data_IF_759639020710
#
_entry.id   IF_759639020710
#
_cell.length_a   1.000
_cell.length_b   1.000
_cell.length_c   1.000
_cell.angle_alpha   90.00
_cell.angle_beta   90.00
_cell.angle_gamma   90.00
#
_symmetry.space_group_name_H-M   'P 1'
#
loop_
_entity.id
_entity.type
_entity.pdbx_description
1 polymer ?
#
# COMPACT_ATOMS: atom_id res chain seq x y z
N UNK A 1 14.92 19.30 18.07
CA UNK A 1 14.48 18.46 17.64
C UNK A 1 15.20 17.18 18.20
N UNK A 2 15.33 16.86 19.23
CA UNK A 2 16.56 15.35 19.44
C UNK A 2 16.62 14.49 18.22
N UNK A 3 17.69 14.09 18.26
CA UNK A 3 17.93 12.69 17.12
C UNK A 3 17.01 11.50 17.87
N UNK A 4 16.62 11.11 18.96
CA UNK A 4 16.21 10.32 19.36
C UNK A 4 14.39 10.44 19.07
N UNK A 5 13.83 11.71 19.37
CA UNK A 5 12.67 11.64 18.86
C UNK A 5 12.69 11.87 17.39
N UNK A 6 13.10 12.14 16.38
CA UNK A 6 13.00 12.22 14.90
C UNK A 6 12.71 11.33 14.51
N UNK A 7 14.01 9.70 15.43
CA UNK A 7 14.16 8.59 15.26
C UNK A 7 12.87 7.93 15.34
N UNK A 8 12.37 7.85 16.60
CA UNK A 8 10.69 7.72 16.74
C UNK A 8 9.78 7.98 16.38
N UNK A 9 9.40 9.14 15.24
CA UNK A 9 8.76 9.80 14.38
C UNK A 9 9.07 8.99 13.31
N UNK A 10 10.62 8.71 12.49
CA UNK A 10 10.25 7.91 11.33
C UNK A 10 9.87 6.33 11.69
N UNK A 11 10.06 5.92 12.50
CA UNK A 11 9.90 4.56 13.20
C UNK A 11 8.17 4.52 12.90
N UNK A 12 7.75 5.60 13.58
CA UNK A 12 6.05 5.75 13.40
C UNK A 12 5.46 5.58 11.86
N UNK A 13 6.27 6.21 11.18
CA UNK A 13 5.49 6.48 9.57
C UNK A 13 6.25 5.51 8.86
N UNK A 14 7.04 4.74 9.40
CA UNK A 14 7.33 3.02 8.70
C UNK A 14 6.56 2.48 8.93
N UNK A 15 6.20 2.20 10.24
CA UNK A 15 4.81 1.35 10.59
C UNK A 15 3.76 2.34 10.04
N UNK A 16 2.98 3.20 9.98
CA UNK A 16 1.83 3.54 9.15
C UNK A 16 1.84 2.98 7.80
N UNK A 17 2.91 3.62 7.12
CA UNK A 17 3.34 2.84 5.66
C UNK A 17 2.84 1.34 5.53
N UNK A 18 3.65 1.00 6.24
CA UNK A 18 3.72 -0.42 6.06
C UNK A 18 2.11 -1.48 6.18
N UNK A 19 1.76 -0.25 7.25
CA UNK A 19 0.02 -0.70 7.44
C UNK A 19 -0.55 -0.33 6.45
N UNK A 20 -0.57 0.46 5.75
CA UNK A 20 -1.27 0.63 4.79
C UNK A 20 -1.19 0.05 3.43
N UNK A 21 -0.14 -0.13 3.17
CA UNK A 21 0.68 -0.99 2.04
C UNK A 21 -0.26 -3.02 2.51
N UNK A 22 -0.30 -2.92 3.61
CA UNK A 22 -0.69 -4.84 4.32
C UNK A 22 -2.38 -4.20 3.51
N UNK A 23 -3.27 -3.06 3.65
CA UNK A 23 -4.73 -2.90 3.69
C UNK A 23 -4.72 -3.15 1.76
N UNK A 24 -3.84 -2.65 1.39
CA UNK A 24 -4.35 -2.08 0.31
C UNK A 24 -3.86 -3.97 -0.87
N UNK A 25 -2.75 -4.46 -0.34
CA UNK A 25 -2.53 -5.91 -0.63
C UNK A 25 -3.68 -6.84 -0.48
N UNK A 26 -4.55 -6.38 1.03
CA UNK A 26 -5.67 -7.43 1.41
C UNK A 26 -6.41 -7.14 0.28
N UNK A 27 -6.93 -5.36 0.12
CA UNK A 27 -8.48 -5.50 -1.13
C UNK A 27 -8.00 -5.76 -2.70
N UNK A 28 -6.43 -5.73 -3.36
CA UNK A 28 -6.30 -6.45 -3.96
C UNK A 28 -6.70 -8.19 -4.25
N UNK A 29 -5.83 -9.08 -3.16
CA UNK A 29 -6.29 -10.04 -2.80
C UNK A 29 -7.94 -10.91 -2.85
N UNK A 30 -8.84 -9.92 -2.47
CA UNK A 30 -10.01 -9.93 -2.93
C UNK A 30 -10.92 -9.58 -4.02
N UNK A 31 -10.45 -8.77 -4.44
CA UNK A 31 -10.53 -8.47 -6.27
C UNK A 31 -10.05 -9.55 -6.96
N UNK A 32 -9.01 -9.92 -6.83
CA UNK A 32 -8.44 -11.23 -7.52
C UNK A 32 -9.17 -12.40 -6.90
N UNK A 33 -10.12 -12.58 -5.91
CA UNK A 33 -10.46 -14.18 -5.49
C UNK A 33 -12.60 -13.51 -6.53
N UNK A 34 -13.16 -12.36 -6.82
CA UNK A 34 -14.06 -12.17 -7.63
C UNK A 34 -13.62 -11.86 -9.02
N UNK A 35 -11.97 -12.00 -9.30
CA UNK A 35 -12.44 -11.77 -10.85
C UNK A 35 -12.52 -13.27 -11.08
N UNK A 36 -11.37 -14.40 -10.04
CA UNK A 36 -11.35 -15.88 -10.77
C UNK A 36 -13.00 -16.32 -10.64
N UNK A 37 -13.86 -16.01 -9.30
CA UNK A 37 -15.23 -16.07 -9.69
C UNK A 37 -15.84 -15.34 -10.71
N UNK A 38 -16.15 -14.63 -11.51
CA UNK A 38 -16.46 -14.38 -12.72
C UNK A 38 -16.17 -14.65 -13.62
N UNK A 39 -14.81 -15.18 -13.59
CA UNK A 39 -14.33 -16.32 -14.57
C UNK A 39 -15.26 -17.85 -14.66
N UNK A 40 -15.46 -17.96 -13.69
CA UNK A 40 -16.08 -19.96 -12.94
C UNK A 40 -17.24 -19.09 -13.79
N UNK A 41 -18.11 -17.95 -13.14
CA UNK A 41 -19.91 -17.69 -13.84
C UNK A 41 -19.61 -18.07 -15.75
N UNK A 42 -18.63 -17.24 -16.00
CA UNK A 42 -18.45 -17.33 -17.54
C UNK A 42 -18.58 -18.47 -18.36
N UNK A 43 -17.32 -18.97 -17.62
CA UNK A 43 -17.71 -20.25 -18.01
C UNK A 43 -18.44 -21.22 -18.13
N UNK A 44 -19.34 -21.05 -16.86
CA UNK A 44 -20.81 -22.24 -17.03
C UNK A 44 -21.59 -21.31 -17.85
N UNK A 45 -21.95 -19.96 -18.34
CA UNK A 45 -22.43 -19.72 -18.77
C UNK A 45 -22.29 -19.79 -20.72
N UNK A 46 -20.97 -19.95 -20.84
CA UNK A 46 -20.19 -20.58 -22.27
C UNK A 46 -21.02 -21.63 -22.11
N UNK A 47 -20.52 -22.67 -21.12
CA UNK A 47 -21.06 -24.14 -21.33
C UNK A 47 -22.20 -24.78 -21.40
N UNK A 48 -23.27 -23.57 -21.56
CA UNK A 48 -24.62 -23.63 -22.87
C UNK A 48 -24.69 -24.83 -23.62
N UNK A 49 -24.03 -25.56 -24.08
CA UNK A 49 -24.22 -26.33 -25.43
C UNK A 49 -24.74 -27.39 -25.29
N UNK A 50 -25.78 -27.58 -23.63
CA UNK A 50 -26.78 -28.66 -23.77
C UNK A 50 -27.78 -28.01 -24.28
N UNK A 51 -28.16 -27.13 -24.71
CA UNK A 51 -29.64 -26.32 -25.44
C UNK A 51 -29.76 -26.94 -26.89
N UNK A 52 -29.22 -27.43 -27.36
CA UNK A 52 -29.25 -28.31 -28.50
C UNK A 52 -30.62 -29.34 -28.52
N UNK A 53 -30.49 -30.58 -27.28
CA UNK A 53 -31.37 -30.98 -27.22
C UNK A 53 -32.69 -31.19 -26.06
N UNK A 54 -32.83 -29.89 -25.71
CA UNK A 54 -33.83 -29.47 -24.82
C UNK A 54 -34.78 -29.58 -25.20
N UNK A 55 -36.12 -30.59 -24.27
CA UNK A 55 -37.48 -30.33 -23.88
C UNK A 55 -38.23 -29.00 -23.72
N UNK A 56 -39.04 -28.93 -23.81
CA UNK A 56 -39.62 -27.43 -23.58
C UNK A 56 -39.79 -27.28 -22.25
N UNK A 57 -40.04 -28.36 -21.10
CA UNK A 57 -39.69 -28.18 -19.79
C UNK A 57 -38.26 -27.58 -19.51
N UNK A 58 -37.69 -28.11 -19.63
CA UNK A 58 -36.44 -28.44 -19.55
C UNK A 58 -35.97 -26.65 -20.48
N UNK A 59 -36.30 -26.10 -21.45
CA UNK A 59 -36.20 -24.66 -21.14
C UNK A 59 -36.63 -23.94 -20.53
N UNK A 60 -37.59 -23.90 -19.90
CA UNK A 60 -38.34 -23.24 -18.26
C UNK A 60 -37.14 -23.19 -17.33
N UNK A 61 -36.63 -24.20 -16.78
CA UNK A 61 -35.43 -24.45 -15.95
C UNK A 61 -34.36 -24.21 -16.71
N UNK A 62 -33.66 -24.11 -17.54
CA UNK A 62 -32.51 -23.39 -18.22
C UNK A 62 -32.94 -21.74 -18.15
N UNK A 63 -34.00 -21.60 -18.81
CA UNK A 63 -34.14 -19.77 -18.33
C UNK A 63 -34.02 -19.25 -17.34
N UNK A 64 -35.27 -20.39 -16.36
CA UNK A 64 -34.57 -19.66 -14.76
C UNK A 64 -33.39 -19.79 -14.22
N UNK A 65 -32.48 -20.93 -14.34
CA UNK A 65 -30.92 -20.00 -14.17
C UNK A 65 -30.32 -19.45 -15.30
N UNK A 66 -30.43 -19.06 -16.20
CA UNK A 66 -29.37 -18.40 -17.01
C UNK A 66 -30.25 -16.76 -16.32
N UNK A 67 -31.10 -16.47 -15.82
CA UNK A 67 -31.71 -15.18 -14.70
C UNK A 67 -31.03 -15.45 -13.89
N UNK A 68 -31.02 -16.53 -13.11
CA UNK A 68 -30.27 -16.85 -12.16
C UNK A 68 -28.97 -15.96 -12.42
N UNK A 69 -28.20 -16.42 -12.96
CA UNK A 69 -26.85 -16.56 -13.28
C UNK A 69 -26.32 -15.07 -13.87
N UNK A 70 -27.59 -14.38 -14.77
CA UNK A 70 -27.01 -12.96 -14.89
C UNK A 70 -27.50 -12.05 -13.50
N UNK A 71 -28.05 -12.02 -12.96
CA UNK A 71 -28.00 -11.29 -11.67
C UNK A 71 -26.86 -11.44 -10.94
N UNK A 72 -26.88 -12.45 -10.82
CA UNK A 72 -25.08 -12.92 -9.95
C UNK A 72 -24.10 -12.02 -10.55
N UNK A 73 -24.29 -12.21 -11.61
CA UNK A 73 -23.18 -11.58 -12.81
C UNK A 73 -23.20 -10.00 -12.37
N UNK A 74 -24.26 -9.67 -12.84
CA UNK A 74 -24.36 -8.72 -12.36
C UNK A 74 -24.21 -7.79 -11.12
N UNK A 75 -24.45 -8.48 -10.06
CA UNK A 75 -24.09 -8.28 -8.61
C UNK A 75 -22.53 -7.77 -8.17
N UNK A 76 -22.04 -9.46 -9.11
CA UNK A 76 -20.27 -9.18 -9.12
C UNK A 76 -19.88 -8.23 -9.73
N UNK A 77 -20.48 -7.74 -10.60
CA UNK A 77 -19.71 -6.48 -11.49
C UNK A 77 -19.87 -5.34 -10.84
N UNK A 78 -21.15 -5.26 -9.87
CA UNK A 78 -21.25 -4.03 -9.00
C UNK A 78 -20.38 -3.84 -7.93
N UNK A 79 -20.38 -5.04 -6.98
CA UNK A 79 -19.28 -5.42 -6.40
C UNK A 79 -17.34 -5.37 -6.69
N UNK A 80 -16.86 -5.77 -7.96
CA UNK A 80 -15.38 -5.28 -8.20
C UNK A 80 -15.84 -3.90 -8.67
N UNK A 81 -16.75 -3.09 -9.07
CA UNK A 81 -16.59 -1.67 -8.88
C UNK A 81 -16.15 -0.96 -7.73
N UNK A 82 -17.18 -1.29 -6.94
CA UNK A 82 -16.48 -0.82 -5.17
C UNK A 82 -15.37 -1.05 -5.03
N UNK A 83 -15.03 -2.66 -5.48
CA UNK A 83 -13.50 -2.65 -4.48
C UNK A 83 -12.43 -1.89 -5.68
N UNK A 84 -12.69 -1.34 -6.59
CA UNK A 84 -12.09 -0.70 -7.24
C UNK A 84 -11.57 0.93 -6.91
N UNK A 85 -13.03 0.97 -6.98
CA UNK A 85 -13.18 2.87 -6.05
C UNK A 85 -12.73 2.17 -4.38
N UNK A 86 -12.30 1.75 -3.62
CA UNK A 86 -12.05 1.35 -2.63
C UNK A 86 -10.58 1.09 -2.88
N UNK A 87 -9.93 0.34 -3.57
CA UNK A 87 -8.31 0.31 -4.08
C UNK A 87 -8.14 1.68 -4.63
N UNK A 88 -8.26 1.94 -5.46
CA UNK A 88 -7.88 3.89 -5.98
C UNK A 88 -7.90 4.45 -4.62
N UNK A 89 -9.10 4.75 -3.55
CA UNK A 89 -9.02 5.36 -2.51
C UNK A 89 -7.72 5.09 -1.27
N UNK A 90 -7.78 3.85 -1.28
CA UNK A 90 -6.62 3.06 -0.27
C UNK A 90 -4.95 3.27 -0.71
N UNK A 91 -5.33 3.00 -2.42
CA UNK A 91 -3.38 3.91 -2.85
C UNK A 91 -3.63 5.14 -2.66
N UNK A 92 -4.19 5.74 -2.45
CA UNK A 92 -4.17 7.51 -2.42
C UNK A 92 -3.21 7.55 -0.95
N UNK A 93 -3.68 7.05 0.12
CA UNK A 93 -4.00 6.81 1.58
C UNK A 93 -2.58 6.70 1.33
N UNK A 94 -2.02 5.48 0.80
CA UNK A 94 -0.77 4.76 0.82
C UNK A 94 0.85 5.54 0.05
N UNK A 95 0.03 6.21 -0.58
CA UNK A 95 1.11 7.34 -1.61
C UNK A 95 1.69 8.41 -0.72
N UNK A 96 0.34 9.06 -0.08
CA UNK A 96 0.72 9.70 0.83
C UNK A 96 0.96 9.77 2.57
N UNK A 97 1.20 8.17 2.94
CA UNK A 97 1.80 8.17 4.32
C UNK A 97 3.06 7.77 3.61
N UNK A 98 3.48 7.27 2.23
CA UNK A 98 4.76 6.70 1.94
C UNK A 98 5.43 7.95 1.66
N UNK A 99 4.88 9.52 0.78
CA UNK A 99 5.51 10.95 1.01
C UNK A 99 5.56 11.41 2.29
N UNK A 100 5.38 11.46 3.37
CA UNK A 100 5.45 11.98 4.60
C UNK A 100 6.69 10.81 5.44
N UNK A 101 6.49 9.64 5.73
CA UNK A 101 7.76 9.10 5.58
C UNK A 101 8.99 9.43 4.80
N UNK A 102 8.74 9.65 3.87
CA UNK A 102 9.87 10.12 2.67
C UNK A 102 10.41 11.76 3.27
N UNK A 103 9.48 12.57 3.93
CA UNK A 103 10.18 13.76 4.04
C UNK A 103 10.70 13.53 5.02
N UNK A 104 10.23 12.82 6.40
CA UNK A 104 10.93 12.55 7.92
C UNK A 104 12.31 11.76 7.80
N UNK A 105 12.58 11.08 7.23
CA UNK A 105 13.66 10.44 6.30
C UNK A 105 14.85 11.85 6.15
N UNK A 106 13.86 12.52 4.92
CA UNK A 106 15.47 13.19 4.84
C UNK A 106 15.48 14.62 5.83
N UNK A 107 14.92 14.79 6.95
CA UNK A 107 14.59 15.60 8.27
C UNK A 107 15.45 14.92 8.96
N UNK A 108 15.33 13.32 9.03
CA UNK A 108 16.49 12.97 10.08
C UNK A 108 18.11 12.62 9.20
N UNK A 109 18.27 12.22 8.26
CA UNK A 109 19.69 12.81 6.79
C UNK A 109 20.47 13.98 7.62
N UNK A 110 19.04 15.40 7.24
CA UNK A 110 19.44 16.40 7.38
C UNK A 110 20.62 16.97 8.72
N UNK A 111 19.57 15.72 10.01
CA UNK A 111 20.30 16.34 11.25
C UNK A 111 21.19 15.68 11.96
N UNK A 112 21.18 14.72 11.20
CA UNK A 112 22.64 13.98 11.41
C UNK A 112 23.72 14.15 10.78
N UNK A 113 23.73 14.90 9.67
CA UNK A 113 24.37 15.76 8.81
C UNK A 113 25.00 16.86 9.37
N UNK A 114 24.00 17.68 10.06
CA UNK A 114 24.41 18.65 10.97
C UNK A 114 24.81 18.52 12.44
N UNK A 115 24.90 17.25 12.74
CA UNK A 115 25.36 16.68 13.97
C UNK A 115 26.52 16.51 13.83
N UNK A 116 27.20 15.88 12.70
CA UNK A 116 28.50 15.52 12.21
C UNK A 116 29.65 16.74 11.99
N UNK A 117 28.94 17.77 11.16
CA UNK A 117 29.63 18.78 10.81
C UNK A 117 30.31 19.67 12.33
N UNK A 118 28.83 19.26 13.30
CA UNK A 118 29.33 20.29 14.57
C UNK A 118 30.38 19.49 15.22
N UNK A 119 30.37 18.31 15.86
CA UNK A 119 31.36 17.47 15.91
C UNK A 119 33.29 17.51 15.49
N UNK A 120 33.15 17.72 14.34
CA UNK A 120 34.23 18.09 13.66
C UNK A 120 34.39 19.08 13.86
N UNK A 121 34.13 20.50 13.83
CA UNK A 121 34.03 21.69 14.49
C UNK A 121 34.73 21.97 16.07
N UNK A 122 34.08 21.16 16.39
CA UNK A 122 34.10 20.89 17.64
C UNK A 122 35.13 20.48 17.91
N UNK A 123 36.22 19.58 17.54
CA UNK A 123 37.17 18.27 17.33
C UNK A 123 38.28 19.61 16.65
N UNK A 124 38.19 20.06 16.14
CA UNK A 124 38.95 21.48 15.06
C UNK A 124 39.62 22.50 16.57
N UNK A 125 38.21 22.39 17.14
CA UNK A 125 38.74 23.71 18.12
C UNK A 125 39.53 23.34 19.32
N UNK A 126 38.88 22.02 20.12
CA UNK A 126 40.15 21.42 20.83
C UNK A 126 41.15 21.04 20.77
N UNK A 127 41.58 20.46 19.27
CA UNK A 127 42.58 20.65 18.96
C UNK A 127 43.48 21.56 18.95
N UNK A 128 42.95 22.65 18.18
CA UNK A 128 43.32 24.22 18.48
C UNK A 128 43.46 25.02 19.29
N UNK A 129 42.56 24.66 20.75
CA UNK A 129 42.69 25.11 21.94
C UNK A 129 43.89 24.18 22.85
N UNK A 130 44.41 23.28 22.69
CA UNK A 130 45.23 22.49 22.89
C UNK A 130 46.61 23.11 22.54
N UNK A 131 47.21 23.09 21.02
CA UNK A 131 48.15 23.92 20.64
C UNK A 131 48.23 25.14 20.76
N UNK A 132 47.47 25.56 21.05
CA UNK A 132 47.69 27.65 21.32
C UNK A 132 48.31 27.56 23.08
N UNK A 133 47.24 26.44 24.45
CA UNK A 133 48.01 26.62 25.16
C UNK A 133 49.27 25.59 25.24
N UNK A 134 49.71 25.24 24.90
CA UNK A 134 51.24 24.28 24.65
C UNK A 134 51.86 25.33 24.02
N UNK A 135 51.65 25.99 23.07
CA UNK A 135 52.52 27.11 22.20
C UNK A 135 52.49 28.20 23.68
N UNK A 136 51.46 28.85 24.57
CA UNK A 136 51.84 29.89 25.52
C UNK A 136 52.51 29.15 27.01
N UNK A 137 52.89 27.79 27.31
CA UNK A 137 53.34 27.59 28.37
C UNK A 137 55.08 27.62 27.84
N UNK A 138 55.41 27.52 27.07
CA UNK A 138 57.28 27.50 26.90
C UNK A 138 56.93 29.22 26.67
#
# INVERSE_FOLDING_TARGET
>A
MNVNTLNMILRLKEWEEELEKQKFINILSERQKLEEYLRMLEERFSSLDFLKEATSVELLSIYDEMQYLLTQLKETREIIKKIDDELEAQRQVYEEAFKERKKIEQLYDKLISRIKIHLEKLEEKLISDVFLSQVRSK
#
